data_IF_141644647904
#
_entry.id   IF_141644647904
#
_cell.length_a   1.000
_cell.length_b   1.000
_cell.length_c   1.000
_cell.angle_alpha   90.00
_cell.angle_beta   90.00
_cell.angle_gamma   90.00
#
_symmetry.space_group_name_H-M   'P 1'
#
loop_
_entity.id
_entity.type
_entity.pdbx_description
1 polymer ?
#
# COMPACT_ATOMS: atom_id res chain seq x y z
N UNK A 1 -11.58 10.92 -18.33
CA UNK A 1 -10.65 10.20 -17.43
C UNK A 1 -10.33 9.03 -16.93
N UNK A 2 -9.79 8.09 -17.27
CA UNK A 2 -9.37 6.64 -16.72
C UNK A 2 -8.83 6.75 -15.53
N UNK A 3 -10.08 6.37 -14.36
CA UNK A 3 -9.45 5.99 -13.08
C UNK A 3 -9.82 4.42 -12.95
N UNK A 4 -8.49 3.94 -12.31
CA UNK A 4 -8.53 2.44 -12.03
C UNK A 4 -8.34 2.51 -10.63
N UNK A 5 -9.60 2.84 -9.23
CA UNK A 5 -9.60 2.09 -7.75
C UNK A 5 -9.95 0.81 -7.34
N UNK A 6 -9.02 0.14 -6.76
CA UNK A 6 -9.34 -1.16 -6.49
C UNK A 6 -8.99 -1.34 -4.57
N UNK A 7 -9.52 -1.90 -4.25
CA UNK A 7 -9.78 -2.44 -2.76
C UNK A 7 -8.56 -3.55 -2.70
N UNK A 8 -7.32 -3.04 -1.83
CA UNK A 8 -6.11 -3.93 -1.91
C UNK A 8 -5.89 -4.28 -0.21
N UNK A 9 -4.90 -5.22 -0.12
CA UNK A 9 -4.37 -5.69 1.36
C UNK A 9 -2.91 -5.31 1.47
N UNK A 10 -2.43 -4.96 2.38
CA UNK A 10 -1.06 -4.79 2.55
C UNK A 10 -0.76 -5.97 4.07
N UNK A 11 0.25 -6.09 4.52
CA UNK A 11 1.16 -6.35 5.54
C UNK A 11 2.37 -5.44 5.99
N UNK A 12 2.95 -5.44 7.47
CA UNK A 12 3.50 -4.65 7.96
C UNK A 12 4.82 -5.57 8.41
N UNK A 13 5.62 -5.14 8.65
CA UNK A 13 7.12 -5.95 9.43
C UNK A 13 7.79 -4.87 9.74
N UNK A 14 8.63 -5.28 10.80
CA UNK A 14 9.85 -4.48 11.54
C UNK A 14 11.25 -4.87 10.89
N UNK A 15 12.22 -4.39 10.98
CA UNK A 15 13.65 -4.49 10.46
C UNK A 15 14.53 -3.57 10.60
N UNK A 16 15.74 -4.09 11.25
CA UNK A 16 16.55 -2.85 11.90
C UNK A 16 17.16 -1.94 10.82
N UNK A 17 16.95 -0.63 11.16
CA UNK A 17 17.30 0.21 10.10
C UNK A 17 18.47 0.29 9.70
N UNK A 18 19.09 -0.98 8.64
CA UNK A 18 21.05 -0.98 8.38
C UNK A 18 20.80 -1.25 7.10
N UNK A 19 21.94 -0.99 6.35
CA UNK A 19 22.06 -1.92 4.86
C UNK A 19 21.84 -3.20 4.78
N UNK A 20 21.02 -3.48 3.73
CA UNK A 20 21.12 -4.41 3.54
C UNK A 20 19.42 -5.64 4.14
N UNK A 21 19.12 -5.24 4.90
CA UNK A 21 17.55 -5.33 5.27
C UNK A 21 16.81 -5.26 4.48
N UNK A 22 16.12 -4.68 3.62
CA UNK A 22 15.28 -4.46 2.58
C UNK A 22 15.58 -5.42 1.97
N UNK A 23 16.58 -5.64 1.50
CA UNK A 23 17.27 -6.34 -0.02
C UNK A 23 17.15 -7.95 0.39
N UNK A 24 17.48 -8.34 1.55
CA UNK A 24 17.38 -9.68 2.35
C UNK A 24 15.79 -10.10 2.41
N UNK A 25 14.86 -9.16 2.83
CA UNK A 25 13.57 -9.15 3.04
C UNK A 25 12.88 -9.32 1.34
N UNK A 26 12.92 -8.83 0.73
CA UNK A 26 12.72 -8.75 -1.01
C UNK A 26 13.12 -10.38 -1.73
N UNK A 27 14.01 -10.49 -1.47
CA UNK A 27 14.87 -11.43 -1.83
C UNK A 27 14.22 -12.49 -1.51
N UNK A 28 13.73 -12.82 0.12
CA UNK A 28 13.14 -13.85 0.38
C UNK A 28 11.53 -13.66 -0.60
N UNK A 29 11.01 -12.44 -0.86
CA UNK A 29 9.50 -12.42 -1.56
C UNK A 29 10.10 -13.23 -2.69
N UNK A 30 10.77 -12.97 -3.46
CA UNK A 30 11.27 -13.06 -4.81
C UNK A 30 11.09 -14.50 -5.37
N UNK A 31 12.20 -15.61 -3.97
CA UNK A 31 12.21 -16.81 -3.79
C UNK A 31 10.79 -17.24 -3.86
N UNK A 32 9.92 -17.25 -2.92
CA UNK A 32 8.47 -17.23 -2.61
C UNK A 32 7.77 -16.91 -3.69
N UNK A 33 8.07 -16.77 -5.10
CA UNK A 33 7.05 -15.74 -5.84
C UNK A 33 6.18 -15.30 -5.58
N UNK A 34 6.47 -14.17 -4.93
CA UNK A 34 5.37 -13.20 -4.38
C UNK A 34 5.83 -11.80 -5.11
N UNK A 35 5.12 -11.66 -6.16
CA UNK A 35 5.15 -10.52 -6.67
C UNK A 35 4.90 -8.84 -5.83
N UNK A 36 5.08 -7.88 -6.10
CA UNK A 36 4.26 -6.60 -5.22
C UNK A 36 4.06 -5.44 -6.17
N UNK A 37 2.51 -4.81 -5.72
CA UNK A 37 2.07 -4.11 -6.36
C UNK A 37 2.58 -2.75 -5.94
N UNK A 38 3.35 -2.51 -4.33
CA UNK A 38 3.91 -1.61 -4.06
C UNK A 38 4.85 -1.91 -3.14
N UNK A 39 5.09 -1.21 -2.78
CA UNK A 39 6.60 -1.32 -1.63
C UNK A 39 7.20 -0.28 -0.61
N UNK A 40 6.77 0.03 0.99
CA UNK A 40 7.30 0.98 0.95
C UNK A 40 8.22 1.31 2.41
N UNK A 41 8.90 1.82 2.59
CA UNK A 41 10.51 1.61 3.87
C UNK A 41 10.62 2.99 4.52
N UNK A 42 9.60 3.25 5.67
CA UNK A 42 9.58 3.98 6.45
C UNK A 42 10.67 3.69 8.07
N UNK A 43 11.34 4.09 8.33
CA UNK A 43 11.99 4.59 9.48
C UNK A 43 10.91 5.37 10.73
N UNK A 44 10.97 4.28 11.79
CA UNK A 44 10.16 4.22 12.44
C UNK A 44 11.09 5.12 14.12
N UNK A 45 12.10 4.32 14.22
CA UNK A 45 12.97 5.31 15.04
C UNK A 45 14.40 4.92 14.63
N UNK A 46 14.98 5.43 15.60
CA UNK A 46 17.06 5.48 14.71
C UNK A 46 17.29 4.57 14.74
N UNK A 47 16.60 2.83 14.56
CA UNK A 47 17.12 1.82 14.89
C UNK A 47 16.21 1.09 14.16
N UNK A 48 14.94 1.30 13.82
CA UNK A 48 13.90 0.23 13.18
C UNK A 48 13.16 0.74 11.87
N UNK A 49 12.81 0.18 11.02
CA UNK A 49 11.70 0.54 9.94
C UNK A 49 11.04 -0.43 9.36
N UNK A 50 9.68 0.26 9.40
CA UNK A 50 8.65 -0.69 8.76
C UNK A 50 8.47 -0.95 7.46
N UNK A 51 8.54 -2.08 7.42
CA UNK A 51 8.31 -2.05 5.87
C UNK A 51 6.88 -2.55 5.31
N UNK A 52 6.38 -2.25 4.47
CA UNK A 52 4.69 -2.37 3.97
C UNK A 52 4.53 -2.91 3.01
N UNK A 53 4.36 -3.80 2.84
CA UNK A 53 4.02 -4.82 1.13
C UNK A 53 2.92 -4.86 1.15
N UNK A 54 2.38 -4.71 -0.42
CA UNK A 54 1.07 -4.82 -1.03
C UNK A 54 1.38 -5.79 -1.95
N UNK A 55 1.42 -7.19 -1.51
CA UNK A 55 1.06 -8.47 -2.54
C UNK A 55 0.61 -8.56 -3.62
N UNK A 56 0.56 -8.59 -4.93
CA UNK A 56 -0.42 -9.03 -5.86
C UNK A 56 -1.24 -9.84 -5.53
N UNK A 57 -1.17 -10.83 -4.92
CA UNK A 57 -1.98 -11.90 -4.66
C UNK A 57 -1.61 -12.29 -3.18
N UNK A 58 -2.64 -11.56 -2.11
CA UNK A 58 -2.59 -12.08 -0.79
C UNK A 58 -2.71 -12.91 -0.09
N UNK A 59 -3.20 -13.73 -0.97
CA UNK A 59 -3.66 -15.18 -0.40
C UNK A 59 -2.00 -16.04 -0.32
N UNK A 60 -1.81 -16.05 -1.52
CA UNK A 60 -0.03 -16.58 -1.31
C UNK A 60 0.69 -16.23 -0.96
N UNK A 61 0.95 -14.83 -0.53
CA UNK A 61 1.49 -14.06 0.07
C UNK A 61 1.18 -14.46 1.56
N UNK A 62 0.25 -15.16 2.06
CA UNK A 62 -0.04 -15.26 3.97
C UNK A 62 0.33 -16.66 3.70
N UNK A 63 0.28 -17.50 3.03
CA UNK A 63 0.86 -18.92 3.28
C UNK A 63 1.97 -18.94 3.47
N UNK A 64 2.58 -18.50 1.80
CA UNK A 64 4.24 -18.82 2.16
C UNK A 64 4.92 -17.90 3.23
N UNK A 65 4.40 -16.96 3.27
CA UNK A 65 4.87 -16.22 4.44
C UNK A 65 5.01 -17.01 5.93
N UNK A 66 3.49 -17.77 6.09
CA UNK A 66 3.42 -18.37 7.32
C UNK A 66 4.35 -19.91 7.44
N UNK A 67 4.81 -20.65 5.75
CA UNK A 67 5.62 -21.67 5.68
C UNK A 67 6.92 -21.41 5.75
N UNK A 68 7.42 -19.74 5.88
CA UNK A 68 8.98 -19.70 5.74
C UNK A 68 8.94 -18.49 6.69
N UNK A 69 8.24 -18.81 8.29
CA UNK A 69 8.11 -18.27 9.34
C UNK A 69 8.32 -16.51 9.46
N UNK A 70 8.35 -16.08 8.51
CA UNK A 70 8.17 -14.75 8.22
C UNK A 70 6.95 -13.71 9.15
N UNK A 71 7.58 -12.90 10.15
CA UNK A 71 6.18 -12.49 11.24
C UNK A 71 6.31 -11.43 10.17
N UNK A 72 4.43 -11.24 9.53
CA UNK A 72 3.90 -9.98 9.54
C UNK A 72 2.61 -10.10 9.87
N UNK A 73 2.63 -8.56 10.14
CA UNK A 73 1.27 -8.16 10.67
C UNK A 73 0.30 -7.64 9.67
N UNK A 74 -1.03 -8.27 9.68
CA UNK A 74 -2.02 -8.03 8.26
C UNK A 74 -3.30 -8.87 8.21
N UNK A 75 -3.29 -9.38 7.09
CA UNK A 75 -3.73 -8.00 6.41
C UNK A 75 -4.42 -6.97 6.65
N UNK A 76 -4.13 -6.00 6.28
CA UNK A 76 -4.63 -4.50 6.64
C UNK A 76 -5.42 -3.72 5.18
N UNK A 77 -6.26 -2.92 5.08
CA UNK A 77 -6.75 -2.84 3.80
C UNK A 77 -6.12 -1.46 3.42
N UNK A 78 -6.27 -1.22 2.35
CA UNK A 78 -5.81 0.06 2.01
C UNK A 78 -6.46 0.05 0.23
N UNK A 79 -6.26 1.70 -0.15
CA UNK A 79 -7.21 1.46 -1.66
C UNK A 79 -5.93 1.81 -2.63
N UNK A 80 -5.66 1.50 -3.89
CA UNK A 80 -4.90 2.15 -4.44
C UNK A 80 -5.59 2.63 -6.00
N UNK A 81 -5.30 3.83 -6.17
CA UNK A 81 -5.75 4.73 -7.20
C UNK A 81 -4.59 4.43 -8.30
N UNK A 82 -5.29 4.37 -9.52
CA UNK A 82 -4.56 4.17 -10.35
C UNK A 82 -5.00 4.92 -11.74
N UNK A 83 -4.98 6.16 -12.40
CA UNK A 83 -5.19 7.50 -12.97
C UNK A 83 -4.59 7.77 -13.81
N UNK A 84 -5.44 8.61 -14.77
CA UNK A 84 -4.57 9.53 -16.09
C UNK A 84 -4.09 10.68 -15.22
N UNK A 85 -2.86 10.77 -15.23
CA UNK A 85 -2.19 12.40 -14.85
C UNK A 85 -2.45 13.55 -15.00
N UNK A 86 -2.86 14.40 -14.03
CA UNK A 86 -3.87 15.68 -14.70
C UNK A 86 -3.27 16.61 -13.02
N UNK A 87 -3.25 17.70 -13.40
CA UNK A 87 -3.43 19.11 -12.73
C UNK A 87 -4.56 18.70 -11.92
N UNK A 88 -4.26 18.19 -10.13
CA UNK A 88 -5.28 18.60 -9.72
C UNK A 88 -6.27 17.39 -9.38
N UNK A 89 -5.53 16.18 -9.79
CA UNK A 89 -6.27 14.49 -9.52
C UNK A 89 -6.78 14.59 -8.19
N UNK A 90 -5.34 14.56 -7.48
CA UNK A 90 -5.10 14.03 -6.44
C UNK A 90 -6.12 14.95 -5.29
N UNK A 91 -6.27 16.26 -5.70
CA UNK A 91 -7.25 17.31 -5.05
C UNK A 91 -8.85 16.61 -4.90
N UNK A 92 -8.85 16.37 -6.35
CA UNK A 92 -10.67 15.35 -6.77
C UNK A 92 -10.92 14.54 -5.77
N UNK A 93 -9.52 13.40 -5.51
CA UNK A 93 -9.62 12.73 -4.63
C UNK A 93 -9.98 12.60 -3.32
N UNK A 94 -8.60 13.90 -2.67
CA UNK A 94 -9.46 14.13 -1.51
C UNK A 94 -9.89 14.68 -0.75
N UNK A 95 -11.18 15.83 -1.91
CA UNK A 95 -12.39 16.06 -1.89
C UNK A 95 -13.86 15.52 -1.61
N UNK A 96 -13.43 14.17 -2.50
CA UNK A 96 -14.52 12.96 -1.92
C UNK A 96 -14.10 11.79 -0.63
N UNK A 97 -13.18 12.49 -0.46
CA UNK A 97 -13.07 11.37 1.05
C UNK A 97 -13.16 12.46 2.16
N UNK A 98 -13.00 13.74 2.48
CA UNK A 98 -13.24 14.86 3.35
C UNK A 98 -15.05 14.82 3.14
N UNK A 99 -15.49 14.89 1.93
CA UNK A 99 -16.64 14.98 1.56
C UNK A 99 -17.47 13.67 2.72
N UNK A 100 -16.80 12.42 2.75
CA UNK A 100 -17.58 11.81 3.18
C UNK A 100 -17.09 11.75 5.13
N UNK A 101 -16.19 12.69 5.57
CA UNK A 101 -15.60 12.91 7.27
C UNK A 101 -15.29 11.37 7.19
N UNK A 102 -13.86 10.90 6.33
CA UNK A 102 -13.11 9.75 6.42
C UNK A 102 -11.72 10.67 6.38
N UNK A 103 -10.91 10.52 7.60
CA UNK A 103 -9.42 10.94 7.74
C UNK A 103 -8.42 9.86 7.10
N UNK A 104 -7.26 10.71 6.17
CA UNK A 104 -6.58 9.92 5.28
C UNK A 104 -5.19 9.98 6.90
N UNK A 105 -4.83 8.61 7.16
CA UNK A 105 -3.67 8.74 7.44
C UNK A 105 -2.54 8.40 7.15
N UNK A 106 -2.19 8.43 6.18
CA UNK A 106 -1.30 8.30 4.81
C UNK A 106 -1.34 8.11 3.69
N UNK A 107 -0.80 8.53 2.74
CA UNK A 107 -0.97 8.77 1.61
C UNK A 107 0.22 8.74 0.59
N UNK A 108 0.54 8.23 -0.37
CA UNK A 108 2.34 8.04 -1.40
C UNK A 108 1.43 7.78 -2.85
N UNK A 109 2.18 9.20 -3.64
CA UNK A 109 1.86 8.67 -5.01
C UNK A 109 3.35 9.24 -5.78
N UNK A 110 2.89 8.25 -7.13
CA UNK A 110 4.18 8.51 -7.85
C UNK A 110 3.98 8.62 -9.48
N UNK A 111 3.80 9.14 -10.28
CA UNK A 111 3.70 8.93 -11.54
C UNK A 111 4.70 8.48 -12.48
N UNK A 112 4.18 7.52 -13.45
CA UNK A 112 5.08 6.58 -14.34
C UNK A 112 5.64 7.47 -15.23
N UNK A 113 5.69 8.91 -15.29
CA UNK A 113 6.59 9.75 -16.28
C UNK A 113 5.40 9.50 -17.87
N UNK A 114 4.76 8.67 -17.80
CA UNK A 114 3.66 8.04 -19.24
C UNK A 114 2.51 8.51 -19.19
N UNK A 115 2.04 9.54 -18.50
CA UNK A 115 0.66 10.33 -17.93
C UNK A 115 0.00 9.45 -17.38
N UNK A 116 0.40 8.70 -16.35
CA UNK A 116 -0.36 8.04 -15.54
C UNK A 116 0.44 8.31 -14.18
N UNK A 117 -0.23 7.77 -13.24
CA UNK A 117 -0.35 7.66 -11.64
C UNK A 117 -0.31 6.73 -10.72
N UNK A 118 0.01 6.31 -9.81
CA UNK A 118 -0.50 5.08 -9.08
C UNK A 118 -0.61 6.00 -7.52
N UNK A 119 -1.65 5.90 -6.40
CA UNK A 119 -1.84 6.55 -5.31
C UNK A 119 -2.22 5.74 -4.26
N UNK A 120 -1.49 5.36 -3.03
CA UNK A 120 -2.09 4.76 -2.18
C UNK A 120 -2.66 5.35 -1.23
N UNK A 121 -3.67 4.89 -0.56
CA UNK A 121 -4.55 5.55 0.43
C UNK A 121 -4.82 4.68 1.70
N UNK A 122 -4.14 5.30 2.74
CA UNK A 122 -4.33 4.52 4.25
C UNK A 122 -5.43 5.24 4.94
N UNK A 123 -6.22 4.21 5.94
CA UNK A 123 -7.33 5.09 6.83
C UNK A 123 -7.44 4.27 7.57
N UNK A 124 -7.83 4.24 8.90
CA UNK A 124 -8.48 2.98 9.86
C UNK A 124 -9.30 2.39 9.23
N UNK A 125 -9.22 1.06 9.36
CA UNK A 125 -10.12 -0.24 9.01
C UNK A 125 -11.50 0.17 9.41
N UNK A 126 -11.90 0.89 10.36
CA UNK A 126 -13.63 1.19 10.36
C UNK A 126 -14.15 2.14 9.09
N UNK A 127 -13.07 2.95 8.71
CA UNK A 127 -13.79 4.24 7.82
C UNK A 127 -13.66 3.64 6.38
N UNK A 128 -13.02 2.48 6.07
CA UNK A 128 -12.30 1.73 4.78
C UNK A 128 -13.47 1.53 3.72
N UNK A 129 -14.86 1.37 4.56
CA UNK A 129 -15.74 0.69 3.64
C UNK A 129 -16.56 2.29 3.47
N UNK A 130 -16.92 3.36 3.78
CA UNK A 130 -16.78 4.56 3.39
C UNK A 130 -16.16 5.36 2.89
N UNK A 131 -14.61 5.16 2.98
CA UNK A 131 -13.76 5.74 1.85
C UNK A 131 -14.07 4.74 0.44
N UNK A 132 -14.01 3.92 0.49
CA UNK A 132 -14.13 2.68 -0.95
C UNK A 132 -15.45 3.47 -1.30
N UNK A 133 -16.87 3.65 -0.68
CA UNK A 133 -17.99 3.82 -0.92
C UNK A 133 -17.91 5.64 -1.67
N UNK A 134 -17.45 6.16 -1.22
CA UNK A 134 -17.02 7.76 -1.66
C UNK A 134 -16.17 7.93 -3.04
N UNK A 135 -15.10 7.39 -3.27
CA UNK A 135 -14.79 6.94 -4.37
C UNK A 135 -15.32 5.89 -5.97
N UNK A 136 -16.69 5.40 -5.39
CA UNK A 136 -17.76 4.57 -6.25
C UNK A 136 -16.94 2.90 -6.53
N UNK A 137 -16.62 2.56 -5.60
CA UNK A 137 -16.40 1.15 -5.24
C UNK A 137 -17.06 0.14 -4.12
#
# INVERSE_FOLDING_TARGET
MACNISKVEYYKTTKQNRPGEAYKFLSQLALLKINLLAFTAIPVSSTETELTIFPENPKIMKNEASRAGLFLEGPLPALLVQCDDRLGALADIHLKIYEADVNVISASGVTDGRGAFGYLLHMDPEDFDKAAAALGI
#
